data_IF_988940355057
#
_entry.id   IF_988940355057
#
_cell.length_a   1.000
_cell.length_b   1.000
_cell.length_c   1.000
_cell.angle_alpha   90.00
_cell.angle_beta   90.00
_cell.angle_gamma   90.00
#
_symmetry.space_group_name_H-M   'P 1'
#
loop_
_entity.id
_entity.type
_entity.pdbx_description
1 polymer ?
#
# COMPACT_ATOMS: atom_id res chain seq x y z
N UNK A 1 40.08 -11.32 6.70
CA UNK A 1 39.73 -10.15 7.07
C UNK A 1 38.70 -10.02 7.42
N UNK A 2 38.43 -8.49 8.00
CA UNK A 2 36.57 -8.18 8.58
C UNK A 2 36.05 -7.54 7.39
N UNK A 3 35.10 -8.08 7.32
CA UNK A 3 34.11 -8.37 5.92
C UNK A 3 33.34 -6.92 6.64
N UNK A 4 32.94 -5.47 5.62
CA UNK A 4 32.77 -4.99 5.90
C UNK A 4 31.10 -5.17 5.80
N UNK A 5 30.59 -4.69 7.07
CA UNK A 5 29.26 -5.26 6.75
C UNK A 5 28.08 -4.08 6.04
N UNK A 6 27.33 -4.51 5.63
CA UNK A 6 26.12 -3.83 4.81
C UNK A 6 25.25 -3.12 6.18
N UNK A 7 24.92 -1.87 6.50
CA UNK A 7 24.87 -0.84 6.83
C UNK A 7 23.58 -0.05 5.84
N UNK A 8 22.30 -0.12 6.14
CA UNK A 8 20.81 0.29 5.79
C UNK A 8 20.68 1.27 6.30
N UNK A 9 20.50 2.05 7.52
CA UNK A 9 20.35 2.09 8.25
C UNK A 9 20.12 3.83 8.52
N UNK A 10 20.91 4.49 7.13
CA UNK A 10 21.13 5.95 6.54
C UNK A 10 19.92 6.08 5.69
N UNK A 11 19.11 4.72 4.54
CA UNK A 11 18.62 4.62 3.17
C UNK A 11 17.64 5.77 3.39
N UNK A 12 17.72 6.61 2.17
CA UNK A 12 16.86 7.35 2.04
C UNK A 12 15.47 6.14 1.62
N UNK A 13 14.32 6.71 2.01
CA UNK A 13 13.03 5.88 1.91
C UNK A 13 11.85 6.18 1.02
N UNK A 14 11.56 5.66 0.13
CA UNK A 14 9.75 6.30 -0.10
C UNK A 14 8.89 4.88 -0.25
N UNK A 15 8.31 5.17 0.71
CA UNK A 15 6.85 4.41 0.96
C UNK A 15 5.96 4.95 -0.10
N UNK A 16 6.47 3.66 -1.19
CA UNK A 16 5.20 4.12 -2.14
C UNK A 16 3.71 3.46 -1.97
N UNK A 17 3.44 3.17 -0.70
CA UNK A 17 2.04 3.17 -0.69
C UNK A 17 2.15 2.74 0.98
N UNK A 18 1.30 4.10 0.94
CA UNK A 18 0.72 4.19 2.68
C UNK A 18 -0.57 4.87 3.03
N UNK A 19 -0.95 4.61 4.17
CA UNK A 19 -2.17 5.43 4.92
C UNK A 19 -1.99 6.19 6.08
N UNK A 20 -3.13 6.86 6.06
CA UNK A 20 -2.88 8.25 7.81
C UNK A 20 -2.88 7.22 8.43
N UNK A 21 -2.76 7.84 9.82
CA UNK A 21 -2.59 7.24 11.18
C UNK A 21 -3.45 7.98 12.06
N UNK A 22 -3.70 7.75 12.94
CA UNK A 22 -4.65 8.00 13.68
C UNK A 22 -4.37 8.66 14.67
N UNK A 23 -4.50 9.43 15.46
CA UNK A 23 -4.25 10.90 16.47
C UNK A 23 -4.67 10.55 17.77
N UNK A 24 -5.82 9.52 17.76
CA UNK A 24 -6.62 9.11 19.14
C UNK A 24 -6.01 8.43 20.14
N UNK A 25 -6.60 8.66 21.51
CA UNK A 25 -5.83 7.75 22.24
C UNK A 25 -6.33 6.09 22.34
N UNK A 26 -5.41 5.19 22.19
CA UNK A 26 -6.13 3.78 21.75
C UNK A 26 -5.92 3.11 22.91
N UNK A 27 -6.95 2.22 23.49
CA UNK A 27 -6.69 1.56 24.57
C UNK A 27 -6.00 0.21 23.80
N UNK A 28 -5.91 -1.07 25.23
CA UNK A 28 -5.26 -1.66 24.32
C UNK A 28 -5.77 -2.62 23.06
N UNK A 29 -7.35 -2.70 23.17
CA UNK A 29 -7.96 -4.09 22.25
C UNK A 29 -7.86 -3.05 21.22
N UNK A 30 -8.19 -1.70 20.86
CA UNK A 30 -8.06 -0.82 19.72
C UNK A 30 -6.17 -0.93 19.00
N UNK A 31 -5.34 -0.68 19.78
CA UNK A 31 -4.50 -0.80 19.37
C UNK A 31 -4.04 -2.24 18.81
N UNK A 32 -4.38 -3.56 19.16
CA UNK A 32 -4.29 -5.05 18.97
C UNK A 32 -4.97 -4.65 17.44
N UNK A 33 -6.57 -4.05 17.31
CA UNK A 33 -7.08 -4.62 16.05
C UNK A 33 -6.05 -3.31 14.90
N UNK A 34 -5.16 -2.72 15.22
CA UNK A 34 -4.75 -1.92 14.43
C UNK A 34 -3.16 -2.63 14.28
N UNK A 35 -2.99 -3.65 14.23
CA UNK A 35 -1.65 -4.33 14.55
C UNK A 35 -2.31 -6.04 13.93
N UNK A 36 -2.96 -5.93 13.17
CA UNK A 36 -3.69 -7.32 12.79
C UNK A 36 -4.54 -6.93 11.48
N UNK A 37 -4.81 -8.06 10.44
CA UNK A 37 -5.86 -7.82 9.60
C UNK A 37 -7.45 -8.26 10.29
N UNK A 38 -7.16 -9.11 11.26
CA UNK A 38 -8.81 -9.29 11.52
C UNK A 38 -9.62 -8.36 11.82
N UNK A 39 -10.98 -8.28 11.08
CA UNK A 39 -11.96 -7.85 11.93
C UNK A 39 -12.29 -7.40 13.26
N UNK A 40 -11.69 -8.56 14.06
CA UNK A 40 -12.00 -8.61 15.33
C UNK A 40 -11.16 -9.58 15.93
N UNK A 41 -11.24 -9.19 17.27
CA UNK A 41 -10.23 -10.22 18.34
C UNK A 41 -11.29 -11.16 19.11
N UNK A 42 -11.12 -12.40 19.10
CA UNK A 42 -11.35 -13.31 19.91
C UNK A 42 -10.67 -13.34 21.25
N UNK A 43 -12.10 -13.18 22.87
CA UNK A 43 -11.26 -13.57 23.83
C UNK A 43 -9.83 -14.75 23.90
N UNK A 44 -8.84 -14.12 24.75
CA UNK A 44 -7.93 -14.59 24.93
C UNK A 44 -6.56 -14.69 23.57
N UNK A 45 -6.88 -14.09 22.70
CA UNK A 45 -6.16 -13.83 21.73
C UNK A 45 -5.35 -12.66 21.90
N UNK A 46 -3.71 -12.75 21.91
CA UNK A 46 -3.29 -11.69 22.58
C UNK A 46 -2.19 -11.12 21.10
N UNK A 47 -2.74 -10.14 20.24
CA UNK A 47 -1.93 -9.30 19.48
C UNK A 47 -0.32 -9.16 19.89
N UNK A 48 0.01 -8.65 20.86
CA UNK A 48 1.19 -8.65 21.47
C UNK A 48 2.39 -10.31 21.77
N UNK A 49 1.67 -11.40 21.55
CA UNK A 49 2.06 -12.33 21.01
C UNK A 49 2.44 -12.90 19.88
N UNK A 50 2.34 -12.05 18.92
CA UNK A 50 2.38 -12.48 17.35
C UNK A 50 3.78 -11.87 16.85
N UNK A 51 4.37 -12.10 15.71
CA UNK A 51 5.25 -12.24 15.05
C UNK A 51 5.68 -10.01 15.16
N UNK A 52 4.20 -9.47 14.66
CA UNK A 52 4.06 -8.07 14.50
C UNK A 52 4.25 -7.38 15.92
N UNK A 53 3.58 -8.31 17.01
CA UNK A 53 3.11 -7.46 18.45
C UNK A 53 4.56 -7.88 19.27
N UNK A 54 5.94 -8.56 18.82
CA UNK A 54 6.71 -8.86 19.38
C UNK A 54 7.62 -7.65 18.46
N UNK A 55 7.70 -7.39 17.65
CA UNK A 55 8.38 -6.27 16.61
C UNK A 55 8.09 -5.03 17.40
N UNK A 56 6.56 -4.89 17.19
CA UNK A 56 6.47 -3.62 18.49
C UNK A 56 6.97 -3.23 19.54
N UNK A 57 6.87 -4.80 20.30
CA UNK A 57 7.33 -4.52 21.88
C UNK A 57 9.00 -3.83 21.92
N UNK A 58 9.47 -4.71 20.41
CA UNK A 58 11.34 -4.74 20.46
C UNK A 58 11.47 -3.38 19.55
N UNK A 59 11.06 -2.63 18.77
CA UNK A 59 11.32 -1.78 18.25
C UNK A 59 10.82 -0.51 18.37
N UNK A 60 9.31 -0.44 18.70
CA UNK A 60 8.44 1.03 19.03
C UNK A 60 8.64 0.85 20.64
N UNK A 61 8.74 -0.15 21.35
CA UNK A 61 8.97 0.61 22.75
C UNK A 61 10.16 1.37 23.40
N UNK A 62 11.40 1.37 22.96
CA UNK A 62 12.53 2.20 23.23
C UNK A 62 11.90 4.23 22.70
N UNK A 63 11.49 4.23 21.51
CA UNK A 63 11.00 5.66 20.72
C UNK A 63 10.04 5.98 21.83
N UNK A 64 9.08 5.59 22.38
CA UNK A 64 8.26 5.67 23.40
C UNK A 64 8.64 5.85 25.02
N UNK A 65 10.12 5.60 24.98
CA UNK A 65 10.68 5.69 26.13
C UNK A 65 10.63 4.47 27.32
N UNK A 66 10.68 3.53 26.44
CA UNK A 66 10.22 1.79 27.37
C UNK A 66 11.71 1.37 27.20
N UNK A 67 11.90 0.54 28.30
CA UNK A 67 12.95 -1.08 27.88
C UNK A 67 12.56 -1.63 26.51
N UNK A 68 13.06 -1.84 25.64
CA UNK A 68 13.20 -3.21 24.76
C UNK A 68 12.30 -4.41 25.25
N UNK A 69 11.18 -4.63 24.89
CA UNK A 69 10.43 -6.25 25.41
C UNK A 69 9.31 -5.51 26.51
N UNK A 70 9.04 -4.11 26.86
CA UNK A 70 8.26 -3.98 27.67
C UNK A 70 7.12 -4.43 27.77
N UNK A 71 6.11 -4.94 28.67
CA UNK A 71 5.03 -5.66 28.53
C UNK A 71 4.07 -4.81 27.64
N UNK A 72 3.16 -5.61 27.07
CA UNK A 72 2.15 -4.94 26.55
C UNK A 72 1.27 -4.31 27.19
N UNK A 73 1.36 -3.67 28.49
CA UNK A 73 0.35 -3.64 29.26
C UNK A 73 1.12 -1.91 29.09
N UNK A 74 2.41 -1.90 29.65
CA UNK A 74 3.27 -1.46 29.68
C UNK A 74 3.37 -0.01 28.72
N UNK A 75 3.49 -1.02 27.41
CA UNK A 75 3.11 -0.31 26.18
C UNK A 75 2.16 0.73 26.27
N UNK A 76 1.11 0.02 25.76
CA UNK A 76 -0.10 0.78 26.15
C UNK A 76 -0.34 2.18 27.00
N UNK A 77 0.04 1.86 28.31
CA UNK A 77 0.03 2.41 29.39
C UNK A 77 1.46 3.74 28.51
N UNK A 78 2.05 3.73 28.52
CA UNK A 78 3.05 4.59 28.22
C UNK A 78 2.92 5.59 26.87
N UNK A 79 2.16 4.73 25.68
CA UNK A 79 1.05 5.42 24.24
C UNK A 79 0.38 6.31 25.18
N UNK A 80 -0.31 5.82 26.14
CA UNK A 80 -1.53 6.94 26.24
C UNK A 80 -1.59 7.73 27.02
N UNK A 81 -0.13 7.41 28.35
CA UNK A 81 0.41 8.59 28.99
C UNK A 81 1.05 9.87 28.11
N UNK A 82 1.48 9.88 26.95
CA UNK A 82 1.99 10.60 25.74
C UNK A 82 1.06 11.40 24.98
N UNK A 83 -0.08 10.65 25.09
CA UNK A 83 -1.64 10.95 24.20
C UNK A 83 -1.40 10.10 22.83
N UNK A 84 -2.05 10.02 22.49
CA UNK A 84 -2.20 9.04 21.02
C UNK A 84 -1.44 10.13 19.89
N UNK A 85 -1.51 11.34 19.49
CA UNK A 85 -0.98 12.06 18.78
C UNK A 85 0.69 12.24 18.55
N UNK A 86 1.19 12.87 19.99
CA UNK A 86 2.41 12.68 20.38
C UNK A 86 2.77 11.47 20.46
N UNK A 87 2.75 10.08 20.73
CA UNK A 87 3.04 8.66 20.17
C UNK A 87 3.36 8.53 18.84
N UNK A 88 1.92 8.92 17.90
CA UNK A 88 2.06 8.57 16.38
C UNK A 88 3.47 9.09 16.19
N UNK A 89 3.49 10.76 16.26
CA UNK A 89 4.90 11.76 15.72
C UNK A 89 5.53 11.00 15.88
N UNK A 90 6.13 10.50 17.38
CA UNK A 90 7.31 10.03 17.70
C UNK A 90 7.80 9.26 16.66
N UNK A 91 6.86 7.93 16.36
CA UNK A 91 7.17 6.66 15.70
C UNK A 91 7.29 6.93 14.29
N UNK A 92 6.52 8.03 13.82
CA UNK A 92 6.68 8.49 12.52
C UNK A 92 7.91 9.40 12.28
N UNK A 93 8.32 10.17 13.01
CA UNK A 93 9.77 10.50 13.17
C UNK A 93 10.76 9.63 13.21
N UNK A 94 10.66 8.49 13.83
CA UNK A 94 11.64 7.71 13.72
C UNK A 94 11.67 6.80 12.38
N UNK A 95 10.81 6.66 11.92
CA UNK A 95 10.74 6.29 10.38
C UNK A 95 11.64 6.15 9.67
N UNK A 96 12.17 7.31 9.93
CA UNK A 96 13.04 7.81 8.46
C UNK A 96 12.51 8.14 6.89
N UNK A 97 11.31 8.25 7.18
CA UNK A 97 10.92 7.71 5.49
C UNK A 97 10.76 9.67 4.84
N UNK A 98 11.37 9.50 3.71
CA UNK A 98 11.52 11.30 3.17
C UNK A 98 10.42 10.94 2.39
N UNK A 99 9.80 10.50 1.49
CA UNK A 99 8.23 10.49 0.67
C UNK A 99 7.38 9.34 1.06
N UNK A 100 6.34 9.91 1.26
CA UNK A 100 4.90 9.24 1.60
C UNK A 100 3.93 9.26 -0.05
N UNK A 101 3.69 7.62 -0.69
CA UNK A 101 2.71 7.63 -1.14
C UNK A 101 1.68 7.54 -0.64
N UNK A 102 0.55 8.44 -0.39
CA UNK A 102 -0.54 8.20 0.70
C UNK A 102 -1.78 7.57 0.05
N UNK A 103 -2.48 6.65 0.13
CA UNK A 103 -3.36 6.62 -0.02
C UNK A 103 -4.10 6.90 0.60
N UNK A 104 -5.35 7.58 0.21
CA UNK A 104 -6.37 9.09 0.70
C UNK A 104 -7.87 8.27 0.70
N UNK A 105 -8.25 7.23 0.05
CA UNK A 105 -9.45 6.15 0.09
C UNK A 105 -9.81 5.86 1.06
N UNK A 106 -9.24 5.58 2.26
CA UNK A 106 -9.60 5.24 3.53
C UNK A 106 -8.84 5.94 4.59
N UNK A 107 -9.68 6.66 5.66
CA UNK A 107 -8.56 7.06 6.39
C UNK A 107 -9.32 6.07 8.27
N UNK A 108 -8.14 6.44 9.23
CA UNK A 108 -8.66 5.82 10.52
C UNK A 108 -9.73 7.12 11.17
N UNK A 109 -10.59 6.71 12.08
CA UNK A 109 -11.52 7.84 13.50
C UNK A 109 -10.02 8.46 13.46
N UNK A 110 -10.07 9.85 13.50
CA UNK A 110 -9.16 11.09 14.21
C UNK A 110 -7.67 10.81 13.45
N UNK A 111 -8.31 10.79 12.18
CA UNK A 111 -6.59 10.35 10.83
C UNK A 111 -5.91 11.82 10.96
N UNK A 112 -4.41 11.83 10.78
CA UNK A 112 -3.70 12.78 10.90
C UNK A 112 -4.13 13.49 8.84
N UNK A 113 -4.28 14.60 8.95
CA UNK A 113 -3.69 14.96 7.42
C UNK A 113 -2.38 14.61 6.56
N UNK A 114 -2.50 14.41 5.84
CA UNK A 114 -1.83 14.38 4.62
C UNK A 114 -0.47 15.12 5.06
N UNK A 115 -0.34 16.79 5.53
CA UNK A 115 0.01 17.21 6.07
C UNK A 115 0.89 17.26 7.26
N UNK A 116 -0.15 16.92 8.51
CA UNK A 116 0.29 16.18 9.42
C UNK A 116 1.01 14.99 9.36
N UNK A 117 0.86 13.97 8.41
CA UNK A 117 1.63 12.98 8.24
C UNK A 117 3.56 13.45 7.75
N UNK A 118 2.88 13.97 6.66
CA UNK A 118 4.52 14.64 6.11
C UNK A 118 5.45 15.47 7.14
N UNK A 119 4.43 16.28 7.90
CA UNK A 119 5.51 17.07 9.13
C UNK A 119 5.90 16.58 10.07
N UNK A 120 5.18 15.34 10.66
CA UNK A 120 5.76 14.30 11.25
C UNK A 120 6.95 13.26 11.15
N UNK A 121 6.90 12.95 9.72
CA UNK A 121 8.34 11.83 9.66
C UNK A 121 9.49 12.87 8.82
N UNK A 122 8.90 14.19 8.60
CA UNK A 122 9.96 15.26 7.97
C UNK A 122 10.07 14.86 6.58
N UNK A 123 8.93 14.32 5.87
CA UNK A 123 8.97 13.58 4.47
C UNK A 123 8.23 14.73 3.77
N UNK A 124 7.98 14.25 2.13
CA UNK A 124 7.17 15.40 1.14
C UNK A 124 6.55 14.24 1.16
N UNK A 125 4.72 14.25 0.73
CA UNK A 125 3.63 13.61 0.46
C UNK A 125 3.42 13.26 -1.22
N UNK A 126 2.99 12.63 -1.60
CA UNK A 126 2.22 12.21 -3.09
C UNK A 126 0.88 11.46 -2.80
N UNK A 127 -0.34 12.07 -3.71
CA UNK A 127 -1.13 11.32 -3.46
C UNK A 127 -1.36 10.19 -4.28
N UNK A 128 -1.78 9.23 -4.01
CA UNK A 128 -2.45 7.75 -4.58
C UNK A 128 -4.20 8.19 -4.28
N UNK A 129 -4.93 7.86 -5.79
CA UNK A 129 -6.09 8.09 -5.77
C UNK A 129 -7.00 6.79 -5.52
N UNK A 130 -7.99 6.27 -4.50
CA UNK A 130 -8.43 4.88 -4.67
C UNK A 130 -9.73 4.77 -5.74
N UNK A 131 -9.75 4.41 -7.01
CA UNK A 131 -10.80 4.30 -7.78
C UNK A 131 -11.92 4.11 -7.59
N UNK A 132 -12.40 3.03 -6.66
CA UNK A 132 -13.70 2.73 -6.13
C UNK A 132 -13.82 3.54 -4.68
N UNK A 133 -13.53 4.07 -4.23
CA UNK A 133 -13.70 4.87 -3.22
C UNK A 133 -14.21 6.14 -3.64
N UNK A 134 -13.48 7.29 -4.96
CA UNK A 134 -14.17 7.84 -5.52
C UNK A 134 -14.86 7.76 -6.24
N UNK A 135 -14.96 7.06 -6.64
CA UNK A 135 -16.72 6.39 -7.41
C UNK A 135 -17.41 6.65 -6.92
N UNK A 136 -17.28 5.90 -5.44
CA UNK A 136 -18.47 5.47 -4.48
C UNK A 136 -18.56 7.12 -4.09
N UNK A 137 -18.10 8.04 -3.70
CA UNK A 137 -18.13 8.89 -3.05
C UNK A 137 -19.03 10.03 -4.32
N UNK A 138 -18.47 10.13 -5.34
CA UNK A 138 -19.17 10.80 -6.76
C UNK A 138 -20.45 10.59 -6.97
N UNK A 139 -21.22 9.12 -6.81
CA UNK A 139 -22.18 8.32 -6.79
C UNK A 139 -23.37 8.84 -5.77
N UNK A 140 -22.84 8.86 -4.46
CA UNK A 140 -23.78 9.72 -3.20
C UNK A 140 -24.17 10.73 -3.45
N UNK A 141 -23.15 11.88 -3.97
CA UNK A 141 -22.95 13.56 -4.13
C UNK A 141 -23.94 12.93 -5.52
N UNK A 142 -24.08 12.56 -6.76
CA UNK A 142 -24.88 12.72 -7.25
C UNK A 142 -26.57 12.19 -7.50
N UNK A 143 -26.63 11.01 -6.89
CA UNK A 143 -27.53 11.00 -6.35
C UNK A 143 -28.31 11.78 -5.66
N UNK A 144 -27.83 12.13 -4.41
CA UNK A 144 -27.92 13.23 -3.46
C UNK A 144 -28.78 14.54 -4.40
N UNK A 145 -27.80 15.12 -5.37
CA UNK A 145 -28.29 15.88 -5.91
C UNK A 145 -29.39 16.16 -6.93
N UNK A 146 -30.43 14.74 -7.05
CA UNK A 146 -30.84 14.57 -8.03
C UNK A 146 -30.76 14.03 -9.59
N UNK A 147 -29.31 13.49 -9.64
CA UNK A 147 -29.07 13.16 -10.93
C UNK A 147 -29.48 11.68 -11.62
N UNK A 148 -30.00 10.99 -10.20
CA UNK A 148 -30.82 10.04 -10.07
C UNK A 148 -30.27 8.64 -10.41
N UNK A 149 -30.73 8.38 -11.97
CA UNK A 149 -30.19 6.65 -12.52
C UNK A 149 -29.38 6.88 -13.70
N UNK A 150 -29.04 8.32 -14.47
CA UNK A 150 -28.50 8.41 -15.77
C UNK A 150 -27.35 8.42 -15.21
N UNK A 151 -27.27 6.70 -16.27
CA UNK A 151 -25.65 6.32 -15.95
C UNK A 151 -25.03 7.29 -17.35
N UNK A 152 -25.23 7.84 -18.33
CA UNK A 152 -24.91 8.04 -19.27
C UNK A 152 -24.16 9.66 -18.40
N UNK A 153 -25.43 10.41 -18.06
CA UNK A 153 -24.54 11.54 -17.02
C UNK A 153 -23.59 11.48 -15.92
N UNK A 154 -23.78 10.50 -15.18
CA UNK A 154 -22.85 9.91 -14.53
C UNK A 154 -21.53 9.56 -14.60
N UNK A 155 -20.98 8.53 -15.91
CA UNK A 155 -20.26 7.86 -16.40
C UNK A 155 -19.31 9.24 -17.23
N UNK A 156 -19.81 10.47 -17.70
CA UNK A 156 -19.31 11.91 -17.88
C UNK A 156 -18.48 12.91 -16.96
N UNK A 157 -19.72 12.86 -15.91
CA UNK A 157 -19.34 13.39 -14.41
C UNK A 157 -17.58 12.55 -13.60
N UNK A 158 -18.25 11.45 -13.91
CA UNK A 158 -16.76 10.87 -13.36
C UNK A 158 -15.47 10.47 -14.20
N UNK A 159 -15.81 10.66 -15.39
CA UNK A 159 -14.43 11.11 -16.01
C UNK A 159 -13.87 12.07 -15.67
N UNK A 160 -14.33 13.55 -15.78
CA UNK A 160 -14.42 14.37 -15.64
C UNK A 160 -13.90 14.76 -13.89
N UNK A 161 -14.01 14.08 -13.06
CA UNK A 161 -13.68 13.95 -11.74
C UNK A 161 -12.61 13.07 -11.50
N UNK A 162 -12.62 12.35 -12.39
CA UNK A 162 -11.09 11.26 -11.87
C UNK A 162 -10.00 11.83 -12.57
N UNK A 163 -10.27 12.76 -13.90
CA UNK A 163 -9.29 13.67 -14.54
C UNK A 163 -8.66 14.58 -13.42
N UNK A 164 -9.86 15.32 -12.93
CA UNK A 164 -9.29 16.71 -11.80
C UNK A 164 -8.71 15.90 -11.18
N UNK A 165 -8.78 15.19 -10.28
CA UNK A 165 -7.79 14.33 -9.23
C UNK A 165 -6.86 13.73 -9.73
N UNK A 166 -6.95 12.94 -10.89
CA UNK A 166 -5.60 12.73 -11.48
C UNK A 166 -4.28 13.73 -11.43
N UNK A 167 -4.62 14.89 -12.16
CA UNK A 167 -3.89 15.91 -12.07
C UNK A 167 -2.91 15.78 -11.01
N UNK A 168 -3.44 16.27 -9.85
CA UNK A 168 -2.56 15.96 -8.69
C UNK A 168 -2.05 14.83 -7.69
N UNK A 169 -2.08 13.97 -8.52
CA UNK A 169 -2.10 12.06 -7.92
C UNK A 169 -0.90 11.84 -8.93
N UNK A 170 0.09 10.88 -8.26
CA UNK A 170 1.29 10.36 -8.75
C UNK A 170 0.82 9.02 -9.22
N UNK A 171 -0.52 8.24 -9.18
CA UNK A 171 -1.58 7.47 -9.83
C UNK A 171 -2.49 6.93 -9.03
N UNK A 172 -3.19 5.63 -9.26
CA UNK A 172 -4.52 5.16 -9.10
C UNK A 172 -4.22 3.84 -8.23
N UNK A 173 -5.03 3.61 -7.37
CA UNK A 173 -5.00 2.55 -6.67
C UNK A 173 -6.69 1.87 -6.61
N UNK A 174 -6.60 0.36 -6.96
CA UNK A 174 -8.01 -0.55 -7.10
C UNK A 174 -7.76 -1.70 -6.31
N UNK A 175 -8.69 -1.80 -5.48
CA UNK A 175 -9.12 -2.68 -4.70
C UNK A 175 -10.51 -3.93 -5.45
N UNK A 176 -9.88 -4.40 -6.80
CA UNK A 176 -10.76 -5.49 -7.06
C UNK A 176 -10.68 -6.17 -6.66
N UNK A 177 -9.11 -7.06 -6.06
CA UNK A 177 -9.53 -8.09 -4.71
C UNK A 177 -10.43 -8.21 -4.10
N UNK A 178 -10.73 -7.08 -3.41
CA UNK A 178 -11.61 -6.91 -2.01
C UNK A 178 -13.08 -6.87 -2.80
N UNK A 179 -12.99 -6.93 -3.92
CA UNK A 179 -14.54 -6.57 -4.46
C UNK A 179 -15.04 -7.53 -5.32
N UNK A 180 -14.42 -8.16 -6.23
CA UNK A 180 -14.10 -9.13 -7.19
C UNK A 180 -13.78 -10.27 -7.38
N UNK A 181 -12.60 -10.30 -6.70
CA UNK A 181 -11.70 -10.85 -7.03
C UNK A 181 -10.73 -10.45 -8.37
N UNK A 182 -9.94 -11.29 -8.34
CA UNK A 182 -8.45 -10.95 -9.55
C UNK A 182 -8.97 -11.96 -11.16
N UNK A 183 -10.09 -12.78 -10.84
CA UNK A 183 -10.42 -13.73 -11.70
C UNK A 183 -11.60 -13.34 -12.58
N UNK A 184 -11.28 -11.83 -12.73
CA UNK A 184 -12.56 -10.85 -13.42
C UNK A 184 -12.14 -11.40 -14.77
N UNK A 185 -13.49 -11.19 -15.84
CA UNK A 185 -13.25 -11.13 -17.22
C UNK A 185 -12.16 -9.80 -17.12
N UNK A 186 -10.78 -10.12 -18.66
CA UNK A 186 -9.60 -8.71 -18.41
C UNK A 186 -10.29 -7.56 -19.63
N UNK A 187 -11.55 -8.48 -20.46
CA UNK A 187 -11.72 -7.40 -21.56
C UNK A 187 -12.08 -6.36 -21.18
N UNK A 188 -12.07 -5.44 -22.30
CA UNK A 188 -12.76 -3.96 -22.01
C UNK A 188 -14.30 -3.71 -21.94
N UNK A 189 -15.10 -3.36 -21.15
CA UNK A 189 -16.44 -3.21 -21.37
C UNK A 189 -16.84 -1.95 -22.33
N UNK A 190 -17.42 -2.17 -22.64
CA UNK A 190 -18.17 -1.43 -23.71
C UNK A 190 -19.35 -0.12 -23.13
N UNK A 191 -18.98 1.19 -23.76
CA UNK A 191 -19.51 2.35 -23.24
C UNK A 191 -21.12 2.10 -22.71
N UNK A 192 -21.75 1.23 -23.99
CA UNK A 192 -23.60 1.02 -23.73
C UNK A 192 -23.16 -0.37 -21.98
N UNK A 193 -22.51 -1.34 -22.04
CA UNK A 193 -22.24 -2.13 -20.80
C UNK A 193 -21.68 -1.23 -19.59
N UNK A 194 -21.44 -0.28 -20.14
CA UNK A 194 -20.70 0.01 -18.38
C UNK A 194 -21.44 1.40 -18.10
N UNK A 195 -22.57 2.39 -19.46
CA UNK A 195 -24.05 3.20 -18.78
C UNK A 195 -24.67 1.86 -18.10
N UNK A 196 -25.21 0.95 -18.59
CA UNK A 196 -26.13 -0.26 -18.10
C UNK A 196 -25.93 -0.45 -16.78
N UNK A 197 -24.48 -0.96 -16.69
CA UNK A 197 -24.43 -1.05 -15.02
C UNK A 197 -24.17 -0.13 -14.07
N UNK A 198 -23.68 1.21 -14.20
CA UNK A 198 -24.15 2.28 -14.14
C UNK A 198 -25.43 2.55 -13.31
N UNK A 199 -26.38 3.23 -14.21
CA UNK A 199 -27.47 2.53 -14.43
C UNK A 199 -28.14 1.87 -13.12
N UNK A 200 -28.02 0.95 -13.21
CA UNK A 200 -28.22 -0.42 -12.31
C UNK A 200 -27.72 -0.84 -10.91
N UNK A 201 -26.12 0.09 -10.69
CA UNK A 201 -25.75 0.16 -9.52
C UNK A 201 -25.97 1.75 -8.99
N UNK A 202 -26.18 2.97 -9.33
CA UNK A 202 -26.69 3.89 -8.99
C UNK A 202 -28.30 3.76 -8.68
N UNK A 203 -29.17 2.84 -8.90
CA UNK A 203 -30.21 2.34 -8.86
C UNK A 203 -30.51 1.44 -7.69
N UNK A 204 -29.76 0.89 -6.83
CA UNK A 204 -29.59 0.71 -5.54
C UNK A 204 -29.24 1.47 -4.63
N UNK A 205 -28.53 3.04 -4.49
CA UNK A 205 -28.06 3.55 -3.45
C UNK A 205 -29.49 4.43 -2.94
N UNK A 206 -29.56 4.26 -1.62
CA UNK A 206 -30.69 4.77 -1.08
C UNK A 206 -29.51 5.23 0.62
N UNK A 207 -30.72 6.45 0.75
CA UNK A 207 -30.22 7.36 1.75
C UNK A 207 -28.43 7.53 2.19
N UNK A 208 -27.97 8.06 3.22
CA UNK A 208 -26.55 8.65 3.26
C UNK A 208 -25.54 7.66 3.60
N UNK A 209 -26.01 6.35 3.72
CA UNK A 209 -24.33 5.60 3.71
C UNK A 209 -23.72 5.56 2.30
N UNK A 210 -22.59 5.42 2.20
CA UNK A 210 -21.38 5.28 1.35
C UNK A 210 -22.12 3.99 0.38
N UNK A 211 -22.06 3.94 -0.93
CA UNK A 211 -22.57 2.92 -1.45
C UNK A 211 -21.24 2.67 -1.47
N UNK A 212 -21.45 0.42 -1.79
CA UNK A 212 -20.56 0.08 -2.02
C UNK A 212 -20.40 -0.45 -3.13
N UNK A 213 -19.19 -0.34 -3.85
CA UNK A 213 -19.24 -0.72 -5.26
C UNK A 213 -18.86 -2.50 -5.70
N UNK A 214 -19.66 -3.28 -6.25
CA UNK A 214 -19.01 -4.60 -6.36
C UNK A 214 -19.23 -5.09 -7.57
N UNK A 215 -19.75 -4.06 -8.27
CA UNK A 215 -20.42 -4.81 -9.81
C UNK A 215 -18.68 -4.54 -10.77
N UNK A 216 -18.31 -5.68 -10.99
CA UNK A 216 -17.44 -5.83 -12.33
C UNK A 216 -17.33 -5.54 -13.38
N UNK A 217 -18.09 -5.52 -13.95
CA UNK A 217 -18.20 -4.17 -15.16
C UNK A 217 -17.68 -2.63 -15.11
N UNK A 218 -18.43 -2.29 -13.93
CA UNK A 218 -18.02 -0.85 -13.67
C UNK A 218 -16.41 -1.09 -12.78
N UNK A 219 -15.97 -1.53 -12.26
CA UNK A 219 -14.55 -1.68 -11.98
C UNK A 219 -13.54 -2.36 -12.81
N UNK A 220 -14.04 -3.10 -13.81
CA UNK A 220 -13.51 -3.18 -15.15
C UNK A 220 -13.00 -1.86 -15.96
N UNK A 221 -14.25 -1.15 -16.19
CA UNK A 221 -14.46 0.14 -16.39
C UNK A 221 -13.58 1.06 -15.99
N UNK A 222 -12.94 1.17 -14.89
CA UNK A 222 -12.41 1.75 -14.25
C UNK A 222 -10.72 1.40 -14.32
N UNK A 223 -10.46 0.67 -14.11
CA UNK A 223 -8.91 -0.33 -14.54
C UNK A 223 -8.82 0.05 -16.08
N UNK A 224 -9.53 -0.41 -16.94
CA UNK A 224 -9.54 0.54 -18.74
C UNK A 224 -9.38 2.17 -18.53
N UNK A 225 -9.79 3.18 -17.45
CA UNK A 225 -9.65 4.09 -17.86
C UNK A 225 -8.47 4.69 -17.09
N UNK A 226 -8.03 4.56 -16.16
CA UNK A 226 -6.37 4.19 -15.76
C UNK A 226 -5.63 4.04 -16.96
N UNK A 227 -5.82 2.71 -17.34
CA UNK A 227 -4.88 1.87 -18.22
C UNK A 227 -4.57 3.22 -19.48
N UNK A 228 -6.56 3.56 -19.73
CA UNK A 228 -6.12 4.96 -21.34
C UNK A 228 -5.71 6.18 -20.58
N UNK A 229 -5.39 6.37 -19.57
CA UNK A 229 -4.80 7.61 -18.84
C UNK A 229 -3.03 7.32 -18.81
N UNK A 230 -2.42 6.26 -18.98
CA UNK A 230 -1.26 6.01 -18.93
C UNK A 230 -0.57 6.18 -17.70
N UNK A 231 -1.83 5.64 -16.70
CA UNK A 231 -1.12 5.86 -15.01
C UNK A 231 -0.21 4.98 -14.14
N UNK A 232 0.35 4.83 -13.39
CA UNK A 232 0.67 4.18 -12.39
C UNK A 232 -0.50 3.39 -11.71
N UNK A 233 -0.91 2.36 -11.63
CA UNK A 233 -1.98 1.71 -11.27
C UNK A 233 -1.91 0.92 -10.31
N UNK A 234 -1.63 0.76 -9.11
CA UNK A 234 -2.01 -0.04 -7.96
C UNK A 234 -2.82 -0.69 -7.94
N UNK A 235 -2.28 -2.28 -7.81
CA UNK A 235 -3.41 -3.30 -6.92
C UNK A 235 -3.07 -4.08 -5.77
N UNK A 236 -3.99 -3.88 -5.46
CA UNK A 236 -4.15 -5.16 -4.32
C UNK A 236 -3.35 -6.51 -4.46
N UNK A 237 -3.11 -7.22 -3.80
CA UNK A 237 -2.34 -8.76 -4.19
C UNK A 237 -2.13 -9.17 -3.24
N UNK A 238 -2.99 -10.71 -2.82
CA UNK A 238 -2.77 -11.48 -1.70
C UNK A 238 -3.19 -10.97 -0.43
N UNK A 239 -2.69 -11.52 0.76
CA UNK A 239 -2.55 -10.51 1.88
C UNK A 239 -3.28 -9.85 2.46
N UNK A 240 -4.62 -9.59 3.27
CA UNK A 240 -5.38 -8.48 3.70
C UNK A 240 -6.37 -8.49 4.36
N UNK A 241 -7.54 -8.10 5.02
CA UNK A 241 -8.66 -8.18 6.08
C UNK A 241 -9.28 -9.71 5.53
N UNK A 242 -10.45 -9.65 6.58
CA UNK A 242 -11.30 -11.02 6.03
C UNK A 242 -12.19 -10.50 5.12
N UNK A 243 -12.21 -9.68 4.04
CA UNK A 243 -13.31 -9.53 2.93
C UNK A 243 -12.33 -10.29 1.77
N UNK A 244 -11.33 -10.24 2.30
CA UNK A 244 -10.51 -11.26 0.50
C UNK A 244 -10.88 -12.51 0.72
N UNK A 245 -10.81 -13.08 -0.60
CA UNK A 245 -11.09 -14.22 -0.76
C UNK A 245 -9.32 -14.98 -1.26
N UNK A 246 -8.37 -15.01 -0.35
CA UNK A 246 -7.44 -15.25 -0.69
C UNK A 246 -6.72 -15.76 -1.77
N UNK A 247 -7.66 -17.38 -2.01
CA UNK A 247 -7.31 -17.80 -3.40
C UNK A 247 -7.71 -16.74 -4.74
N UNK A 248 -8.40 -15.81 -4.30
CA UNK A 248 -9.01 -15.06 -5.92
C UNK A 248 -7.85 -13.97 -5.89
N UNK A 249 -6.85 -13.96 -5.20
CA UNK A 249 -6.04 -12.57 -5.02
C UNK A 249 -4.67 -12.70 -5.44
N UNK A 250 -4.68 -13.75 -6.30
CA UNK A 250 -3.25 -14.83 -6.76
C UNK A 250 -3.33 -13.46 -7.82
N UNK A 251 -1.72 -13.41 -8.29
CA UNK A 251 -1.94 -12.17 -9.18
C UNK A 251 -1.52 -12.90 -10.27
N UNK A 252 -1.31 -14.39 -10.89
CA UNK A 252 -1.52 -14.70 -11.83
C UNK A 252 -2.43 -14.98 -12.57
N UNK A 253 -3.89 -15.00 -11.88
CA UNK A 253 -5.16 -13.97 -12.66
C UNK A 253 -5.12 -13.01 -13.32
N UNK A 254 -4.52 -12.02 -13.29
CA UNK A 254 -4.09 -11.14 -14.04
C UNK A 254 -3.14 -11.13 -15.32
N UNK A 255 -2.74 -12.10 -15.68
CA UNK A 255 -1.97 -12.12 -16.81
C UNK A 255 -2.48 -12.16 -18.13
N UNK A 256 -3.39 -11.85 -18.45
CA UNK A 256 -4.45 -11.87 -19.90
C UNK A 256 -4.66 -10.64 -19.37
N UNK A 257 -4.54 -9.35 -18.56
CA UNK A 257 -5.17 -8.18 -18.82
C UNK A 257 -3.48 -7.72 -18.87
N UNK A 258 -2.46 -8.36 -18.37
CA UNK A 258 -1.32 -7.55 -18.40
C UNK A 258 -0.87 -7.78 -19.81
N UNK A 259 -1.03 -8.97 -20.40
CA UNK A 259 -0.39 -8.72 -21.91
C UNK A 259 -1.00 -8.09 -22.67
N UNK A 260 -2.28 -8.21 -22.53
CA UNK A 260 -2.96 -6.89 -23.61
C UNK A 260 -2.58 -5.56 -23.11
N UNK A 261 -2.37 -5.42 -22.08
CA UNK A 261 -1.69 -4.08 -21.77
C UNK A 261 0.00 -3.71 -21.70
N UNK A 262 -0.01 -4.54 -21.96
CA UNK A 262 2.07 -4.22 -22.03
C UNK A 262 2.32 -2.97 -22.93
N UNK A 263 1.58 -3.30 -24.11
CA UNK A 263 2.21 -1.75 -24.91
C UNK A 263 1.26 -0.50 -24.70
N UNK A 264 0.34 -0.33 -23.75
CA UNK A 264 -0.41 0.79 -23.04
C UNK A 264 0.15 2.26 -22.88
N UNK A 265 1.09 2.24 -22.08
CA UNK A 265 2.06 3.35 -21.64
C UNK A 265 1.26 2.89 -19.77
N UNK A 266 0.66 2.31 -19.34
CA UNK A 266 0.13 2.12 -18.10
C UNK A 266 1.10 1.13 -17.43
N UNK A 267 1.63 1.53 -16.12
CA UNK A 267 2.62 0.32 -15.08
C UNK A 267 1.31 -0.25 -13.84
N UNK A 268 2.09 -1.24 -13.94
CA UNK A 268 1.01 -1.93 -12.63
C UNK A 268 1.71 -2.31 -11.37
N UNK A 269 1.33 -1.74 -10.02
CA UNK A 269 2.33 -1.98 -9.33
C UNK A 269 1.50 -2.94 -8.11
N UNK A 270 1.94 -4.65 -8.28
CA UNK A 270 1.48 -5.17 -7.53
C UNK A 270 1.37 -5.21 -5.95
N UNK A 271 1.04 -4.84 -5.14
CA UNK A 271 1.09 -4.37 -4.15
C UNK A 271 0.77 -5.64 -3.23
N UNK A 272 1.85 -5.70 -2.02
CA UNK A 272 1.95 -6.82 -0.49
C UNK A 272 2.33 -7.77 -1.20
N UNK A 273 1.66 -8.51 -2.24
CA UNK A 273 1.99 -9.93 -2.81
C UNK A 273 1.79 -11.11 -2.01
N UNK A 274 1.79 -11.28 -0.38
CA UNK A 274 2.11 -11.82 0.18
C UNK A 274 1.13 -13.07 0.03
N UNK A 275 0.95 -14.30 0.11
CA UNK A 275 1.95 -14.97 -0.22
C UNK A 275 2.33 -15.50 -1.47
N UNK A 276 1.46 -14.53 -2.15
CA UNK A 276 2.09 -14.86 -3.99
C UNK A 276 3.07 -14.06 -4.40
N UNK A 277 4.32 -13.56 -3.80
CA UNK A 277 5.58 -12.85 -3.67
C UNK A 277 6.35 -13.03 -5.13
N UNK A 278 5.98 -14.53 -5.04
CA UNK A 278 7.45 -15.07 -6.50
C UNK A 278 6.61 -15.11 -7.82
N UNK A 279 5.26 -15.55 -7.69
CA UNK A 279 4.03 -15.15 -8.59
C UNK A 279 4.20 -14.03 -8.85
N UNK A 280 4.45 -12.85 -8.18
CA UNK A 280 4.25 -11.14 -8.84
C UNK A 280 5.80 -11.21 -9.10
N UNK A 281 6.48 -11.63 -8.61
CA UNK A 281 8.42 -11.77 -8.86
C UNK A 281 8.33 -11.92 -10.75
N UNK A 282 7.75 -12.93 -10.76
CA UNK A 282 7.39 -13.98 -12.07
C UNK A 282 6.48 -13.19 -12.98
N UNK A 283 6.15 -12.15 -12.86
CA UNK A 283 5.13 -11.52 -13.56
C UNK A 283 6.13 -10.03 -13.82
N UNK A 284 6.32 -9.59 -12.46
CA UNK A 284 7.55 -8.31 -12.91
C UNK A 284 8.84 -8.79 -13.71
N UNK A 285 9.21 -10.06 -13.81
CA UNK A 285 10.23 -10.38 -15.08
C UNK A 285 9.73 -10.60 -16.02
N UNK A 286 8.84 -11.24 -16.63
CA UNK A 286 8.16 -11.68 -17.62
C UNK A 286 7.15 -10.43 -18.35
N UNK A 287 6.64 -9.19 -17.90
CA UNK A 287 5.97 -8.10 -17.91
C UNK A 287 6.54 -7.25 -17.90
N UNK A 288 7.01 -6.05 -19.46
CA UNK A 288 8.07 -4.82 -18.74
C UNK A 288 7.43 -3.58 -17.59
N UNK A 289 6.44 -3.70 -17.69
CA UNK A 289 5.26 -2.54 -16.88
C UNK A 289 4.65 -3.08 -15.64
N UNK A 290 5.22 -4.22 -15.26
CA UNK A 290 4.94 -4.73 -13.43
C UNK A 290 6.18 -4.48 -13.01
N UNK A 291 5.81 -3.93 -11.56
CA UNK A 291 6.57 -3.84 -10.41
C UNK A 291 5.71 -4.83 -9.46
N UNK A 292 6.58 -4.52 -8.39
CA UNK A 292 6.09 -5.53 -6.57
C UNK A 292 6.70 -5.21 -5.35
N UNK A 293 6.18 -5.43 -4.72
CA UNK A 293 6.08 -4.78 -3.07
C UNK A 293 5.70 -6.01 -2.35
N UNK A 294 6.62 -6.16 -1.17
CA UNK A 294 5.57 -7.36 -0.02
C UNK A 294 5.58 -6.40 1.50
N UNK A 295 5.56 -4.73 0.97
CA UNK A 295 5.37 -3.93 2.66
C UNK A 295 4.02 -4.67 3.39
N UNK A 296 3.19 -4.80 3.31
CA UNK A 296 2.33 -5.42 4.52
C UNK A 296 2.86 -6.58 5.46
N UNK A 297 3.29 -8.30 4.50
CA UNK A 297 4.29 -9.22 4.80
C UNK A 297 5.46 -8.54 5.66
N UNK A 298 6.13 -7.59 5.35
CA UNK A 298 7.37 -6.91 6.46
C UNK A 298 7.05 -6.90 7.67
N UNK A 299 5.38 -6.14 7.82
CA UNK A 299 5.28 -5.93 9.11
C UNK A 299 4.72 -7.28 10.17
N UNK A 300 3.79 -7.76 9.20
CA UNK A 300 3.20 -8.97 9.44
C UNK A 300 3.99 -10.05 9.86
N UNK A 301 5.40 -10.65 9.36
CA UNK A 301 5.68 -11.50 9.62
C UNK A 301 7.16 -11.20 10.78
N UNK A 302 7.30 -9.90 10.84
CA UNK A 302 8.34 -9.95 11.86
C UNK A 302 9.77 -10.41 11.73
N UNK A 303 10.37 -11.15 12.68
CA UNK A 303 11.11 -11.59 12.63
C UNK A 303 11.57 -12.69 11.39
N UNK A 304 10.73 -12.63 10.45
CA UNK A 304 10.98 -13.62 9.61
C UNK A 304 10.86 -12.66 8.11
N UNK A 305 10.90 -11.11 7.68
CA UNK A 305 10.78 -10.32 6.98
C UNK A 305 12.18 -10.80 6.04
N UNK A 306 13.18 -10.73 6.61
CA UNK A 306 14.28 -10.88 5.77
C UNK A 306 14.51 -11.91 4.41
N UNK A 307 13.30 -13.41 5.38
CA UNK A 307 13.26 -14.09 4.02
C UNK A 307 12.06 -14.22 3.23
N UNK A 308 11.19 -12.96 3.63
CA UNK A 308 10.01 -13.05 2.65
C UNK A 308 10.78 -11.64 1.18
N UNK A 309 11.51 -10.54 2.08
CA UNK A 309 12.43 -9.93 1.14
C UNK A 309 13.23 -10.81 0.09
N UNK A 310 13.89 -11.69 0.29
CA UNK A 310 14.94 -12.22 0.33
C UNK A 310 14.12 -13.48 -0.90
N UNK A 311 13.02 -14.31 -0.41
CA UNK A 311 12.32 -14.66 -1.84
C UNK A 311 11.69 -13.83 -2.66
N UNK A 312 11.31 -12.17 -2.07
CA UNK A 312 10.91 -11.43 -3.37
C UNK A 312 11.62 -10.99 -4.18
N UNK A 313 13.02 -11.21 -4.16
CA UNK A 313 14.49 -11.24 -4.94
C UNK A 313 14.88 -12.40 -6.19
N UNK A 314 13.89 -13.39 -5.82
CA UNK A 314 14.51 -14.91 -6.32
C UNK A 314 14.30 -14.48 -8.64
N UNK A 315 13.43 -13.98 -8.33
CA UNK A 315 12.97 -13.70 -10.06
C UNK A 315 13.02 -12.14 -9.88
N UNK A 316 12.56 -11.43 -9.40
CA UNK A 316 12.06 -9.84 -10.06
C UNK A 316 13.45 -9.28 -10.03
N UNK A 317 13.31 -8.73 -11.29
CA UNK A 317 14.89 -7.27 -11.40
C UNK A 317 14.28 -6.58 -10.76
N UNK A 318 15.88 -6.15 -9.80
CA UNK A 318 15.94 -5.59 -8.65
C UNK A 318 15.23 -4.00 -9.49
N UNK A 319 15.55 -3.48 -10.11
CA UNK A 319 14.80 -2.17 -11.19
C UNK A 319 12.88 -2.17 -10.66
N UNK A 320 12.68 -3.34 -10.71
CA UNK A 320 11.42 -3.24 -10.50
C UNK A 320 10.76 -3.57 -9.08
N UNK A 321 11.29 -4.12 -7.78
CA UNK A 321 11.06 -4.13 -6.31
C UNK A 321 10.83 -2.75 -5.78
N UNK A 322 10.03 -2.35 -5.19
CA UNK A 322 9.39 -1.30 -4.32
C UNK A 322 9.08 -1.16 -3.14
N UNK A 323 9.14 -0.51 -2.93
CA UNK A 323 9.15 -0.20 -0.94
C UNK A 323 8.18 0.41 -0.67
N UNK A 324 7.68 -0.41 0.08
CA UNK A 324 6.63 0.34 1.01
C UNK A 324 6.22 -0.41 2.25
N UNK A 325 4.88 0.26 3.20
CA UNK A 325 4.51 0.18 4.59
C UNK A 325 3.29 -0.88 4.23
N UNK A 326 2.35 -0.08 3.90
CA UNK A 326 1.71 0.10 4.33
C UNK A 326 0.60 -0.02 5.07
N UNK A 327 1.45 0.89 5.59
CA UNK A 327 0.50 1.50 7.25
C UNK A 327 -0.39 1.89 7.17
N UNK A 328 -1.39 1.61 7.95
CA UNK A 328 -2.68 1.75 8.06
C UNK A 328 -3.02 2.37 9.67
N UNK A 329 -3.58 3.19 10.02
CA UNK A 329 -4.05 3.73 11.34
C UNK A 329 -3.13 3.88 12.66
N UNK A 330 -2.21 2.57 13.29
CA UNK A 330 -1.45 2.63 14.01
C UNK A 330 0.26 3.44 13.25
N UNK A 331 0.62 4.26 13.84
CA UNK A 331 2.17 4.95 13.41
C UNK A 331 2.98 3.96 13.88
N UNK A 332 3.25 2.97 14.57
CA UNK A 332 3.50 1.41 14.68
C UNK A 332 4.18 0.81 13.81
N UNK A 333 3.41 0.80 12.44
CA UNK A 333 3.72 0.15 11.16
C UNK A 333 4.49 0.60 10.32
N UNK A 334 4.61 2.33 10.63
CA UNK A 334 5.51 2.66 9.49
C UNK A 334 6.67 2.28 10.21
N UNK A 335 7.08 2.52 11.61
CA UNK A 335 8.65 2.28 11.95
C UNK A 335 9.06 0.49 11.75
N UNK A 336 8.36 0.10 12.43
CA UNK A 336 7.97 -1.49 11.52
C UNK A 336 8.57 -2.11 10.38
N UNK A 337 7.93 -1.33 9.28
CA UNK A 337 8.23 -1.16 8.09
C UNK A 337 9.42 -0.87 7.40
N UNK A 338 9.94 0.00 7.91
CA UNK A 338 11.27 0.99 7.61
C UNK A 338 12.25 -0.03 8.55
N UNK A 339 12.18 0.02 9.73
CA UNK A 339 13.07 -1.10 10.54
C UNK A 339 13.91 -2.83 9.75
N UNK A 340 12.29 -3.03 9.41
CA UNK A 340 12.38 -4.29 9.24
C UNK A 340 12.79 -4.64 7.41
N UNK A 341 12.33 -3.67 7.23
CA UNK A 341 13.09 -3.81 5.76
C UNK A 341 14.42 -3.47 5.82
N UNK A 342 14.83 -2.21 6.14
CA UNK A 342 16.18 -1.93 5.91
C UNK A 342 16.67 -3.05 6.69
N UNK A 343 16.72 -3.85 7.92
CA UNK A 343 17.41 -4.83 8.50
C UNK A 343 17.56 -6.21 7.49
N UNK A 344 15.89 -6.61 7.26
CA UNK A 344 16.16 -7.58 5.68
C UNK A 344 16.70 -7.73 5.02
N UNK A 345 16.39 -6.75 4.16
CA UNK A 345 17.27 -6.17 3.19
C UNK A 345 18.89 -6.16 3.20
N UNK A 346 19.62 -5.70 4.07
CA UNK A 346 21.16 -5.70 4.61
C UNK A 346 21.55 -6.94 4.98
N UNK A 347 20.10 -8.49 5.76
CA UNK A 347 21.13 -9.53 6.11
C UNK A 347 21.58 -10.26 4.19
N UNK A 348 20.17 -10.02 3.83
CA UNK A 348 19.69 -11.29 2.45
C UNK A 348 20.98 -10.42 1.60
N UNK A 349 21.51 -8.90 1.51
CA UNK A 349 22.49 -8.45 0.86
C UNK A 349 23.77 -8.94 1.29
N UNK A 350 24.02 -9.03 2.36
CA UNK A 350 25.18 -9.43 2.94
C UNK A 350 25.86 -10.98 2.52
N UNK A 351 24.31 -11.03 2.70
CA UNK A 351 24.43 -13.34 2.90
C UNK A 351 24.89 -13.39 1.29
N UNK A 352 24.77 -12.58 0.09
CA UNK A 352 24.87 -12.84 -1.24
C UNK A 352 26.34 -12.05 -1.24
N UNK A 353 26.71 -11.30 -0.26
CA UNK A 353 28.00 -10.36 -0.91
C UNK A 353 29.15 -11.47 0.52
N UNK A 354 28.74 -12.03 1.10
CA UNK A 354 29.95 -13.01 1.67
C UNK A 354 29.70 -14.69 1.69
N UNK A 355 28.51 -15.16 0.49
CA UNK A 355 28.30 -16.24 0.36
C UNK A 355 28.43 -16.78 -1.33
N UNK A 356 27.92 -15.70 -2.35
CA UNK A 356 28.30 -15.73 -3.86
C UNK A 356 28.93 -14.61 -4.26
N UNK A 357 29.98 -14.07 -3.46
CA UNK A 357 31.16 -12.78 -3.77
C UNK A 357 30.21 -11.94 -4.23
N UNK A 358 28.94 -11.20 -4.35
CA UNK A 358 28.83 -10.08 -4.46
C UNK A 358 29.50 -8.51 -4.90
N UNK A 359 29.52 -8.17 -5.37
CA UNK A 359 30.28 -6.66 -5.20
C UNK A 359 29.39 -5.95 -4.09
N UNK A 360 30.31 -5.37 -3.25
CA UNK A 360 29.57 -4.29 -2.19
C UNK A 360 29.08 -3.17 -2.45
N UNK A 361 29.57 -2.41 -4.05
CA UNK A 361 28.84 -1.29 -4.44
C UNK A 361 27.61 -1.80 -5.30
N UNK A 362 27.69 -3.24 -5.93
CA UNK A 362 26.19 -3.48 -6.30
C UNK A 362 24.82 -4.00 -5.53
N UNK A 363 25.60 -4.32 -4.19
CA UNK A 363 24.68 -4.42 -3.42
C UNK A 363 24.10 -3.55 -2.76
N UNK A 364 24.88 -1.95 -2.30
CA UNK A 364 24.21 -0.96 -1.77
C UNK A 364 23.76 -0.17 -3.08
N UNK A 365 23.78 -0.38 -4.45
CA UNK A 365 23.16 0.24 -5.68
C UNK A 365 21.75 -0.90 -5.55
N UNK A 366 21.83 -2.07 -5.32
CA UNK A 366 20.05 -2.41 -5.01
C UNK A 366 19.81 -2.29 -4.37
N UNK A 367 20.09 -2.07 -2.89
CA UNK A 367 19.45 -1.25 -2.22
C UNK A 367 19.00 -0.07 -1.99
N UNK A 368 20.05 0.91 -3.12
CA UNK A 368 19.19 2.05 -3.14
C UNK A 368 18.43 2.73 -4.63
N UNK A 369 18.00 1.71 -5.15
CA UNK A 369 17.25 1.06 -6.39
C UNK A 369 15.91 0.88 -5.60
N UNK A 370 15.68 -0.46 -4.60
CA UNK A 370 14.18 -0.71 -4.29
C UNK A 370 14.03 0.24 -3.08
N UNK A 371 15.07 1.41 -2.45
CA UNK A 371 14.40 2.10 -1.32
C UNK A 371 13.70 2.69 -2.22
N UNK A 372 14.08 3.78 -3.24
CA UNK A 372 13.88 4.75 -3.74
C UNK A 372 13.73 4.99 -5.05
N UNK A 373 14.97 4.86 -5.79
CA UNK A 373 15.09 5.13 -6.95
C UNK A 373 14.14 4.40 -8.16
N UNK A 374 13.62 3.19 -7.71
CA UNK A 374 12.61 2.31 -8.56
C UNK A 374 11.53 3.12 -8.23
N UNK A 375 10.62 3.58 -7.20
CA UNK A 375 9.58 4.50 -7.48
C UNK A 375 9.86 5.28 -8.28
N UNK A 376 10.90 6.40 -8.07
CA UNK A 376 11.18 7.55 -9.33
C UNK A 376 10.88 7.32 -10.75
N UNK A 377 11.16 6.20 -10.93
CA UNK A 377 11.33 5.15 -12.45
C UNK A 377 9.64 5.20 -12.75
N UNK A 378 9.28 4.07 -11.56
CA UNK A 378 7.66 3.48 -11.92
C UNK A 378 6.65 4.54 -11.92
N UNK A 379 6.99 5.93 -11.34
CA UNK A 379 5.69 6.76 -11.05
C UNK A 379 5.90 8.01 -12.19
N UNK A 380 7.47 8.07 -12.89
CA UNK A 380 7.99 9.10 -13.49
C UNK A 380 7.53 10.47 -12.82
N UNK A 381 8.63 10.44 -11.91
CA UNK A 381 8.79 11.52 -11.04
C UNK A 381 9.98 12.09 -11.43
N UNK A 382 9.97 13.60 -11.18
CA UNK A 382 11.38 14.59 -11.45
C UNK A 382 11.87 14.82 -10.27
N UNK A 383 12.94 13.98 -9.63
CA UNK A 383 13.88 14.18 -8.53
C UNK A 383 12.88 14.32 -7.21
N UNK A 384 11.94 13.58 -6.67
CA UNK A 384 11.22 13.23 -5.95
C UNK A 384 9.57 13.82 -5.85
N UNK A 385 9.72 15.24 -6.98
CA UNK A 385 8.41 15.90 -6.69
C UNK A 385 7.58 15.42 -7.63
N UNK A 386 6.25 15.65 -7.50
CA UNK A 386 5.14 15.50 -8.09
C UNK A 386 5.12 15.69 -9.67
N UNK A 387 4.44 15.08 -10.59
CA UNK A 387 4.43 14.45 -12.10
C UNK A 387 4.79 16.05 -12.52
N UNK A 388 5.46 15.94 -13.41
CA UNK A 388 5.75 17.31 -14.11
C UNK A 388 4.69 17.35 -15.13
N UNK A 389 3.63 18.35 -15.06
CA UNK A 389 2.67 18.51 -16.02
C UNK A 389 2.97 18.46 -17.48
N UNK A 390 2.06 17.40 -18.28
CA UNK A 390 2.19 17.32 -19.35
C UNK A 390 1.19 18.23 -20.51
#
# INVERSE_FOLDING_TARGET
MSTKQIDLSELRLFDHHCHSVTAADLDRRELELLITEASTILPGVDRFHTQVGMSVRRWCAPVLGLEPFASADAYVARRQELGGREASRRLLAASGIATLGLETGIEPEDAFSPDDMATSCEADWLEIIRLERETERLAQRFVADGGGRDGAAFLAALDEHLRSRLAGAIGVKSIAAYRIGLDFNSSRPSSAEAVTALERWLGTIQGDALPRLTDATIIRMLLWWAIDHQTAIQLHIGYGDDDVDLHRCNPLLLSTLLRETASSGARFMLLHCYPFHREAGYLADVFPHVYCDVGLAINYTGARSSAIIAESLELTPFSKVLFSTDAFGAAELYLLGTTLFQRGLARTLQDFHEHEDWPLDDCHHIAEDIAWNNAIRAYQLTDGRGPTPR
#
